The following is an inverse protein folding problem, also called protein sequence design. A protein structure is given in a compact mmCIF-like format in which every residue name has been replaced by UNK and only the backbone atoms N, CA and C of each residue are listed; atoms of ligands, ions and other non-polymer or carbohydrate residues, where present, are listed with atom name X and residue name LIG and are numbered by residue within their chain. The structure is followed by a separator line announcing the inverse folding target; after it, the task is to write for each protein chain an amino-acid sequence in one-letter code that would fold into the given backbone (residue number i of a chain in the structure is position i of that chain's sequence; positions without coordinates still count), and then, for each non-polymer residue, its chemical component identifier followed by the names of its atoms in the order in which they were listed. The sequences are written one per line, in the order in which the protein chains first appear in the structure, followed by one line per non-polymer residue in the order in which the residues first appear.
data_IF_194728586867
#
_entry.id   IF_194728586867
#
_cell.length_a   1.000
_cell.length_b   1.000
_cell.length_c   1.000
_cell.angle_alpha   90.00
_cell.angle_beta   90.00
_cell.angle_gamma   90.00
#
_symmetry.space_group_name_H-M   'P 1'
#
loop_
_entity.id
_entity.type
_entity.pdbx_description
1 polymer ?
#
# COMPACT_ATOMS: atom_id res chain seq x y z
N UNK A 1 -3.26 -2.17 23.37
CA UNK A 1 -2.18 -0.83 23.82
C UNK A 1 -1.48 -0.94 22.37
N UNK A 2 -0.76 0.10 21.61
CA UNK A 2 0.15 0.34 20.69
C UNK A 2 1.65 -1.08 20.34
N UNK A 3 1.11 -1.76 19.55
CA UNK A 3 2.48 -2.38 18.98
C UNK A 3 3.15 -1.91 18.53
N UNK A 4 4.29 -1.63 19.18
CA UNK A 4 6.00 -1.30 18.42
C UNK A 4 6.46 -2.60 18.08
N UNK A 5 7.55 -1.74 16.85
CA UNK A 5 8.82 -3.04 16.48
C UNK A 5 9.41 -3.99 17.78
N UNK A 6 9.35 -3.61 18.72
CA UNK A 6 9.83 -4.15 19.92
C UNK A 6 9.01 -5.01 20.70
N UNK A 7 7.73 -5.38 20.57
CA UNK A 7 6.85 -6.11 20.59
C UNK A 7 6.66 -7.46 19.57
N UNK A 8 7.23 -7.31 18.47
CA UNK A 8 7.56 -8.02 17.39
C UNK A 8 8.90 -8.16 16.99
N UNK A 9 9.74 -8.71 17.32
CA UNK A 9 11.15 -9.11 17.42
C UNK A 9 11.49 -10.10 16.72
N UNK A 10 12.51 -9.85 15.65
CA UNK A 10 13.05 -10.73 14.04
C UNK A 10 14.66 -11.51 14.28
N UNK A 11 13.82 -12.35 13.89
CA UNK A 11 15.50 -13.05 14.05
C UNK A 11 16.55 -12.24 13.48
N UNK A 12 17.81 -12.57 13.36
CA UNK A 12 18.66 -11.73 13.23
C UNK A 12 18.80 -11.82 11.48
N UNK A 13 18.63 -12.96 10.87
CA UNK A 13 18.48 -13.40 9.42
C UNK A 13 17.33 -12.51 8.53
N UNK A 14 16.51 -12.22 9.54
CA UNK A 14 15.25 -11.51 8.94
C UNK A 14 15.25 -10.11 9.24
N UNK A 15 15.70 -9.39 10.43
CA UNK A 15 15.99 -8.11 10.40
C UNK A 15 17.25 -7.72 9.30
N UNK A 16 18.54 -8.69 8.79
CA UNK A 16 19.46 -8.62 8.10
C UNK A 16 18.39 -8.56 6.20
N UNK A 17 17.09 -9.10 5.98
CA UNK A 17 16.26 -8.83 4.95
C UNK A 17 15.10 -7.63 4.72
N UNK A 18 15.21 -7.45 6.34
CA UNK A 18 14.18 -5.91 6.92
C UNK A 18 14.90 -4.96 6.12
N UNK A 19 16.51 -4.92 6.67
CA UNK A 19 17.16 -3.25 6.30
C UNK A 19 17.20 -3.69 4.28
N UNK A 20 17.65 -4.71 3.66
CA UNK A 20 17.31 -4.80 2.46
C UNK A 20 15.65 -4.03 1.56
N UNK A 21 15.09 -4.86 2.29
CA UNK A 21 13.44 -4.08 1.99
C UNK A 21 12.93 -2.94 2.23
N UNK A 22 13.74 -2.22 3.47
CA UNK A 22 13.84 -0.94 3.41
C UNK A 22 13.96 0.12 2.66
N UNK A 23 15.60 -0.60 2.07
CA UNK A 23 16.46 0.20 1.26
C UNK A 23 15.60 0.01 -0.21
N UNK A 24 15.17 -1.34 -0.65
CA UNK A 24 14.17 -1.32 -1.56
C UNK A 24 13.29 -0.74 -1.84
N UNK A 25 12.37 -0.30 -0.75
CA UNK A 25 11.02 0.64 -0.77
C UNK A 25 11.44 2.46 -0.33
N UNK A 26 12.42 2.77 -0.72
CA UNK A 26 13.26 4.03 -0.73
C UNK A 26 13.32 4.60 -1.92
N UNK A 27 13.34 6.05 -1.34
CA UNK A 27 13.93 7.15 -2.59
C UNK A 27 15.13 6.16 -3.63
N UNK A 28 16.34 5.58 -2.17
CA UNK A 28 17.15 5.09 -3.24
C UNK A 28 17.48 3.56 -3.84
N UNK A 29 16.20 2.98 -3.43
CA UNK A 29 15.61 1.76 -3.97
C UNK A 29 14.80 1.94 -5.82
N UNK A 30 14.62 0.88 -5.58
CA UNK A 30 13.60 0.59 -6.72
C UNK A 30 11.86 0.75 -6.52
N UNK A 31 11.54 1.50 -5.77
CA UNK A 31 10.31 2.04 -4.78
C UNK A 31 9.48 0.53 -4.57
N UNK A 32 9.88 -0.54 -4.57
CA UNK A 32 8.84 -1.54 -4.07
C UNK A 32 9.59 -2.94 -3.95
N UNK A 33 9.21 -3.99 -3.32
CA UNK A 33 9.88 -5.21 -3.01
C UNK A 33 8.64 -6.10 -2.78
N UNK A 34 8.45 -7.09 -3.23
CA UNK A 34 7.85 -8.50 -3.17
C UNK A 34 8.33 -9.68 -1.88
N UNK A 35 7.78 -9.74 -1.07
CA UNK A 35 7.82 -11.08 -0.23
C UNK A 35 7.01 -12.21 -0.25
N UNK A 36 7.62 -13.46 -0.41
CA UNK A 36 7.22 -15.00 -0.47
C UNK A 36 7.43 -15.37 1.28
N UNK A 37 6.51 -16.41 1.02
CA UNK A 37 6.94 -17.39 1.73
C UNK A 37 6.48 -17.47 3.07
N UNK A 38 5.22 -16.30 3.17
CA UNK A 38 4.40 -15.69 4.51
C UNK A 38 3.59 -16.99 4.35
N UNK A 39 3.12 -18.11 5.56
CA UNK A 39 2.71 -19.26 5.44
C UNK A 39 1.24 -18.50 5.94
N UNK A 40 0.95 -17.81 5.13
CA UNK A 40 -0.89 -17.18 5.68
C UNK A 40 -1.76 -18.44 5.85
N UNK A 41 -1.50 -19.31 4.84
CA UNK A 41 -3.20 -20.24 4.86
C UNK A 41 -2.70 -21.77 6.63
N UNK A 42 -1.57 -21.49 7.16
CA UNK A 42 -1.23 -21.95 8.53
C UNK A 42 -1.66 -21.39 9.87
N UNK A 43 -1.96 -20.16 9.45
CA UNK A 43 -2.50 -18.98 10.46
C UNK A 43 -3.67 -18.87 10.23
N UNK A 44 -4.52 -18.31 11.76
CA UNK A 44 -5.99 -17.93 11.59
C UNK A 44 -5.64 -16.35 11.32
N UNK A 45 -6.95 -16.00 11.53
CA UNK A 45 -7.14 -14.38 11.09
C UNK A 45 -6.70 -13.61 12.31
N UNK A 46 -6.71 -13.53 13.23
CA UNK A 46 -5.77 -13.16 14.51
C UNK A 46 -3.87 -12.77 14.42
N UNK A 47 -4.22 -14.36 14.07
CA UNK A 47 -2.53 -14.64 13.74
C UNK A 47 -2.20 -13.90 12.27
N UNK A 48 -2.77 -13.96 11.37
CA UNK A 48 -2.47 -12.77 10.41
C UNK A 48 -2.41 -11.41 10.51
N UNK A 49 -3.34 -10.94 11.08
CA UNK A 49 -3.55 -9.36 11.22
C UNK A 49 -2.15 -9.19 12.74
N UNK A 50 -2.40 -9.99 13.35
CA UNK A 50 -0.70 -9.78 14.37
C UNK A 50 0.05 -9.75 13.96
N UNK A 51 0.61 -10.41 12.56
CA UNK A 51 1.80 -10.79 11.57
C UNK A 51 1.87 -9.38 10.98
N UNK A 52 0.91 -9.04 10.46
CA UNK A 52 0.36 -7.68 9.33
C UNK A 52 1.14 -6.37 10.23
N UNK A 53 0.43 -6.54 11.21
CA UNK A 53 0.28 -5.61 12.07
C UNK A 53 1.80 -5.08 12.27
N UNK A 54 2.81 -6.37 13.52
CA UNK A 54 3.56 -6.13 13.68
C UNK A 54 4.77 -6.03 13.22
N UNK A 55 4.69 -6.73 11.67
CA UNK A 55 5.87 -6.81 10.81
C UNK A 55 5.55 -5.75 10.03
N UNK A 56 4.34 -5.30 9.71
CA UNK A 56 4.46 -3.49 9.33
C UNK A 56 5.01 -2.38 10.43
N UNK A 57 4.87 -2.35 11.29
CA UNK A 57 5.71 -1.65 12.59
C UNK A 57 7.64 -1.64 12.07
N UNK A 58 8.28 -2.87 11.49
CA UNK A 58 9.33 -2.66 11.17
C UNK A 58 9.68 -1.48 9.74
N UNK A 59 8.97 -1.39 8.81
CA UNK A 59 8.62 -0.08 7.60
C UNK A 59 8.51 1.05 8.38
N UNK A 60 7.68 1.48 9.20
CA UNK A 60 7.33 2.40 9.76
C UNK A 60 6.43 2.60 10.49
N UNK A 61 5.63 3.69 10.99
CA UNK A 61 4.30 4.08 11.92
C UNK A 61 3.07 3.90 10.89
N UNK A 62 2.00 2.57 11.15
CA UNK A 62 0.42 2.83 10.66
C UNK A 62 0.09 4.00 10.42
N UNK A 63 -0.46 4.47 9.52
CA UNK A 63 -1.46 5.89 9.06
C UNK A 63 -3.24 4.93 9.06
N UNK A 64 -3.98 5.88 9.54
CA UNK A 64 -5.12 5.69 9.47
C UNK A 64 -5.50 5.46 7.98
N UNK A 65 -5.94 4.20 7.73
CA UNK A 65 -6.89 4.00 6.39
C UNK A 65 -8.23 4.65 6.24
N UNK A 66 -8.87 4.60 7.22
CA UNK A 66 -10.79 5.57 6.58
C UNK A 66 -10.71 6.51 8.03
N UNK A 67 -11.74 6.64 8.31
CA UNK A 67 -12.13 7.98 8.94
C UNK A 67 -12.85 6.79 10.33
N UNK A 68 -13.25 5.87 10.19
CA UNK A 68 -13.39 4.87 11.61
C UNK A 68 -12.22 4.19 11.88
N UNK A 69 -11.04 4.71 11.79
CA UNK A 69 -9.88 4.11 12.56
C UNK A 69 -9.62 2.81 12.17
N UNK A 70 -10.16 2.25 11.15
CA UNK A 70 -9.76 1.09 10.94
C UNK A 70 -8.48 0.93 10.10
N UNK A 71 -7.04 0.34 10.73
CA UNK A 71 -5.76 0.76 10.80
C UNK A 71 -5.60 -0.53 9.12
N UNK A 72 -6.27 -1.39 9.89
CA UNK A 72 -6.18 -2.53 8.61
C UNK A 72 -7.36 -3.19 7.92
N UNK A 73 -7.47 -2.88 6.05
CA UNK A 73 -8.12 -2.72 5.33
C UNK A 73 -8.55 -4.12 4.79
N UNK A 74 -9.62 -4.41 4.63
CA UNK A 74 -9.79 -6.07 3.59
C UNK A 74 -10.08 -5.47 2.06
N UNK A 75 -9.11 -5.68 1.38
CA UNK A 75 -9.53 -5.73 -0.33
C UNK A 75 -10.30 -6.58 -0.64
N UNK A 76 -11.25 -7.02 -1.14
CA UNK A 76 -12.07 -7.78 -1.33
C UNK A 76 -13.29 -7.72 -2.02
N UNK A 77 -13.88 -8.58 -3.61
CA UNK A 77 -15.39 -7.97 -3.67
C UNK A 77 -15.58 -8.74 -2.78
N UNK A 78 -17.04 -7.66 -2.36
CA UNK A 78 -18.09 -7.98 -1.39
C UNK A 78 -19.37 -7.82 -2.41
N UNK A 79 -19.60 -8.11 -3.99
CA UNK A 79 -20.33 -7.57 -4.84
C UNK A 79 -21.23 -6.25 -4.14
N UNK A 80 -20.55 -5.42 -4.01
CA UNK A 80 -20.32 -3.90 -3.74
C UNK A 80 -21.13 -3.27 -5.37
N UNK A 81 -21.67 -1.93 -5.52
CA UNK A 81 -21.63 -1.47 -6.77
C UNK A 81 -20.50 -0.31 -7.01
N UNK A 82 -19.49 -0.50 -8.05
CA UNK A 82 -18.94 0.16 -8.10
C UNK A 82 -18.96 1.45 -8.32
N UNK A 83 -20.13 1.94 -8.68
CA UNK A 83 -20.68 3.45 -8.47
C UNK A 83 -20.88 4.25 -7.46
N UNK A 84 -20.80 3.50 -6.41
CA UNK A 84 -20.79 4.32 -5.15
C UNK A 84 -20.33 4.07 -3.50
N UNK A 85 -19.98 2.80 -4.00
CA UNK A 85 -18.88 1.90 -2.83
C UNK A 85 -16.92 2.39 -3.35
N UNK A 86 -16.71 2.35 -2.67
CA UNK A 86 -15.18 2.36 -2.58
C UNK A 86 -14.65 1.63 -3.86
N UNK A 87 -13.66 1.06 -4.41
CA UNK A 87 -13.57 0.31 -5.42
C UNK A 87 -12.83 -0.93 -4.88
N UNK A 88 -12.25 -0.69 -3.46
CA UNK A 88 -11.60 -1.66 -2.88
C UNK A 88 -11.79 -3.45 -2.57
N UNK A 89 -13.87 -2.68 -2.48
CA UNK A 89 -14.84 -3.87 -2.41
C UNK A 89 -15.68 -4.06 -3.01
N UNK A 90 -14.80 -4.10 -4.59
CA UNK A 90 -15.49 -4.06 -5.91
C UNK A 90 -14.43 -5.07 -6.49
N UNK A 91 -15.11 -5.58 -7.92
CA UNK A 91 -14.21 -6.12 -8.82
C UNK A 91 -13.97 -5.33 -10.03
N UNK A 92 -14.25 -3.97 -9.78
CA UNK A 92 -13.59 -3.27 -10.97
C UNK A 92 -12.17 -2.99 -10.93
N UNK A 93 -12.28 -3.01 -11.73
CA UNK A 93 -10.34 -2.12 -12.41
C UNK A 93 -9.76 -0.80 -11.62
N UNK A 94 -8.87 -1.10 -10.78
CA UNK A 94 -8.45 0.49 -10.30
C UNK A 94 -7.24 0.73 -11.01
N UNK A 95 -7.16 2.16 -11.40
CA UNK A 95 -6.28 2.53 -12.23
C UNK A 95 -4.73 3.03 -11.48
N UNK A 96 -4.26 3.48 -12.05
CA UNK A 96 -2.56 3.53 -11.30
C UNK A 96 -3.13 4.97 -9.88
N UNK A 97 -2.40 4.89 -9.00
CA UNK A 97 -2.99 5.91 -8.01
C UNK A 97 -1.94 5.82 -7.11
N UNK A 98 -1.44 6.73 -5.79
CA UNK A 98 -0.88 6.35 -4.98
C UNK A 98 -1.65 6.78 -3.84
N UNK A 99 -1.33 6.13 -2.96
CA UNK A 99 -2.27 6.39 -1.27
C UNK A 99 -1.16 7.56 -0.64
N UNK A 100 -2.12 8.20 0.68
CA UNK A 100 -1.45 9.39 1.08
C UNK A 100 -0.59 8.79 2.37
N UNK A 101 0.46 7.97 1.88
CA UNK A 101 1.34 6.76 2.61
C UNK A 101 2.50 7.35 1.94
N UNK A 102 3.84 7.17 2.51
CA UNK A 102 5.41 7.08 2.42
C UNK A 102 5.79 5.44 1.85
N UNK A 103 4.77 4.78 2.85
CA UNK A 103 4.82 3.05 1.81
C UNK A 103 3.76 2.34 2.03
N UNK A 104 2.91 1.44 1.25
CA UNK A 104 1.80 0.99 1.15
C UNK A 104 2.48 -0.60 1.02
N UNK A 105 1.66 -1.45 2.06
CA UNK A 105 1.62 -2.42 2.38
C UNK A 105 0.13 -3.27 1.92
N UNK A 106 0.11 -4.57 1.11
CA UNK A 106 -0.77 -5.89 1.30
C UNK A 106 -0.22 -7.05 1.22
N UNK A 107 -1.34 -7.97 2.85
CA UNK A 107 -0.57 -9.22 2.33
C UNK A 107 -1.59 -9.72 1.68
N UNK A 108 -1.52 -10.70 0.69
CA UNK A 108 -2.48 -11.51 -0.05
C UNK A 108 -2.66 -12.77 0.71
N UNK A 109 -3.86 -12.79 1.75
CA UNK A 109 -4.97 -14.25 1.70
C UNK A 109 -5.14 -14.84 1.01
N UNK A 110 -5.70 -14.79 0.03
CA UNK A 110 -5.98 -15.65 -1.12
C UNK A 110 -5.96 -14.87 -2.46
N UNK A 111 -5.47 -15.31 -3.07
CA UNK A 111 -6.04 -15.15 -4.66
C UNK A 111 -6.95 -15.14 -5.34
N UNK A 112 -7.28 -14.48 -6.21
CA UNK A 112 -8.06 -14.36 -6.84
C UNK A 112 -8.66 -15.45 -8.10
N UNK A 113 -9.41 -16.31 -8.08
CA UNK A 113 -10.02 -17.37 -9.33
C UNK A 113 -9.53 -16.89 -10.78
N UNK A 114 -9.78 -15.15 -10.86
CA UNK A 114 -9.62 -14.74 -12.48
C UNK A 114 -9.03 -13.42 -12.01
N UNK A 115 -8.08 -12.83 -12.86
CA UNK A 115 -7.81 -11.52 -12.20
C UNK A 115 -6.86 -11.11 -11.58
N UNK A 116 -6.83 -10.26 -10.76
CA UNK A 116 -6.70 -10.17 -9.44
C UNK A 116 -4.97 -9.34 -9.38
N UNK A 117 -4.79 -9.21 -10.87
CA UNK A 117 -3.47 -8.36 -11.08
C UNK A 117 -2.91 -7.09 -10.70
N UNK A 118 -2.01 -7.55 -9.71
CA UNK A 118 -1.57 -6.08 -9.44
C UNK A 118 -0.52 -5.48 -10.54
N UNK A 119 -0.42 -4.34 -10.52
CA UNK A 119 0.30 -3.29 -11.20
C UNK A 119 0.93 -2.45 -10.91
N UNK A 120 2.12 -2.17 -10.61
CA UNK A 120 2.98 -1.06 -10.67
C UNK A 120 3.85 -0.11 -11.63
N UNK A 121 3.15 1.01 -11.59
CA UNK A 121 4.01 1.94 -12.33
C UNK A 121 4.48 2.65 -11.63
N UNK A 122 6.20 2.91 -11.79
CA UNK A 122 7.42 4.06 -11.51
C UNK A 122 6.75 6.06 -12.07
N UNK A 123 6.07 6.65 -10.93
CA UNK A 123 6.45 8.00 -11.27
C UNK A 123 6.87 8.72 -11.83
N UNK A 124 8.40 8.39 -10.93
CA UNK A 124 9.71 8.64 -11.77
C UNK A 124 9.65 8.36 -12.82
N UNK A 125 9.70 7.28 -13.74
CA UNK A 125 9.38 7.07 -14.86
C UNK A 125 8.50 7.86 -15.95
N UNK A 126 7.73 7.90 -14.97
CA UNK A 126 6.36 8.42 -15.82
C UNK A 126 7.13 10.23 -15.96
N UNK A 127 7.24 10.69 -15.22
CA UNK A 127 7.86 12.26 -14.99
C UNK A 127 8.83 12.46 -15.82
N UNK A 128 10.07 11.53 -16.22
CA UNK A 128 11.10 11.39 -16.90
C UNK A 128 10.73 11.25 -18.54
N UNK A 129 9.69 10.19 -18.72
CA UNK A 129 8.97 10.21 -20.00
C UNK A 129 8.56 11.40 -20.62
N UNK A 130 7.15 12.48 -19.57
CA UNK A 130 6.85 13.21 -19.75
C UNK A 130 7.94 14.61 -20.08
N UNK A 131 8.68 14.77 -19.13
CA UNK A 131 9.61 15.80 -19.53
C UNK A 131 10.85 15.57 -20.57
N UNK A 132 10.79 14.47 -21.15
CA UNK A 132 11.50 14.33 -22.74
C UNK A 132 10.31 14.47 -24.28
N UNK A 133 9.18 14.06 -23.74
CA UNK A 133 8.63 13.70 -24.85
C UNK A 133 7.24 15.31 -24.64
N UNK A 134 7.10 15.40 -23.73
CA UNK A 134 6.24 17.04 -23.58
C UNK A 134 6.59 17.46 -22.31
N UNK A 135 7.94 18.51 -22.43
CA UNK A 135 8.25 19.38 -21.78
C UNK A 135 7.65 20.71 -21.10
N UNK A 136 6.97 21.11 -21.93
CA UNK A 136 5.88 22.31 -21.99
C UNK A 136 4.83 21.78 -20.90
N UNK A 137 4.48 20.54 -20.64
CA UNK A 137 3.30 20.22 -19.60
C UNK A 137 4.09 19.68 -17.93
N UNK A 138 5.40 19.77 -18.00
CA UNK A 138 6.07 19.82 -16.95
C UNK A 138 5.52 20.94 -15.82
N UNK A 139 5.57 21.76 -15.78
CA UNK A 139 5.69 23.01 -14.68
C UNK A 139 3.80 22.75 -14.33
N UNK A 140 2.98 22.17 -15.27
CA UNK A 140 1.54 21.71 -14.67
C UNK A 140 1.41 20.73 -13.72
N UNK A 141 2.61 20.05 -13.52
CA UNK A 141 2.35 18.81 -12.36
C UNK A 141 2.53 19.63 -10.78
N UNK A 142 3.00 20.73 -10.96
CA UNK A 142 3.52 21.37 -9.39
C UNK A 142 2.44 22.23 -9.55
N UNK A 143 1.74 22.56 -10.10
CA UNK A 143 0.49 23.63 -10.13
C UNK A 143 -0.34 22.92 -8.92
N UNK A 144 -0.86 24.12 -8.26
CA UNK A 144 -2.26 23.05 -7.35
C UNK A 144 -2.92 22.74 -7.78
N UNK A 145 -3.75 20.94 -7.50
CA UNK A 145 -4.45 20.79 -8.20
C UNK A 145 -5.75 20.46 -6.96
N UNK A 146 -6.97 20.83 -7.18
CA UNK A 146 -8.15 20.19 -5.99
C UNK A 146 -8.68 18.54 -6.01
N UNK A 147 -8.68 18.17 -4.87
CA UNK A 147 -8.04 16.71 -5.07
C UNK A 147 -9.71 16.76 -4.09
N UNK A 148 -11.05 16.03 -4.48
CA UNK A 148 -11.97 15.64 -3.93
C UNK A 148 -12.08 14.81 -2.63
N UNK A 149 -11.78 15.42 -1.58
CA UNK A 149 -12.30 14.67 -0.57
C UNK A 149 -12.95 13.69 -0.09
N UNK A 150 -14.39 14.00 -0.59
CA UNK A 150 -15.34 12.72 -0.44
C UNK A 150 -16.15 13.04 0.83
N UNK A 151 -16.44 14.23 1.27
CA UNK A 151 -16.58 14.15 2.15
C UNK A 151 -15.87 13.51 3.87
N UNK A 152 -14.78 13.35 3.63
CA UNK A 152 -13.83 13.01 5.00
C UNK A 152 -12.80 14.07 5.60
N UNK A 153 -13.59 15.27 5.36
CA UNK A 153 -13.00 16.51 6.26
C UNK A 153 -11.72 16.57 6.04
N UNK A 154 -10.43 16.88 5.46
CA UNK A 154 -9.26 17.08 4.79
C UNK A 154 -8.59 16.42 6.30
N UNK A 155 -8.37 15.18 5.33
CA UNK A 155 -7.24 14.43 5.92
C UNK A 155 -5.98 15.43 6.31
N UNK A 156 -6.06 15.92 7.94
CA UNK A 156 -4.85 16.84 8.33
C UNK A 156 -3.69 15.87 8.79
#
# INVERSE_FOLDING_TARGET
GEMTRLDFPLSEGLEAKMRQWRKDVSAEGRGFTVIRGVPVDEWTDIERKIFFWGFGRHFGTPGAQDNDGDLLGHIRDTGADPKTSRQYKTNAHILPHCDSADVVGLLCLQSAREGGTSRLVSSVTIYNEMLQRHPESIERLYEPFPLDTRGSGGVR
#
